data_IF_611167923378
#
_entry.id   IF_611167923378
#
_cell.length_a   1.000
_cell.length_b   1.000
_cell.length_c   1.000
_cell.angle_alpha   90.00
_cell.angle_beta   90.00
_cell.angle_gamma   90.00
#
_symmetry.space_group_name_H-M   'P 1'
#
loop_
_entity.id
_entity.type
_entity.pdbx_description
1 polymer ?
#
# COMPACT_ATOMS: atom_id res chain seq x y z
N UNK A 1 -27.57 -5.96 18.32
CA UNK A 1 -27.62 -6.23 16.48
C UNK A 1 -26.09 -7.63 16.57
N UNK A 2 -26.30 -9.01 15.80
CA UNK A 2 -25.30 -9.96 15.98
C UNK A 2 -24.18 -9.27 15.37
N UNK A 3 -22.88 -9.37 15.85
CA UNK A 3 -21.67 -8.95 15.21
C UNK A 3 -21.57 -10.25 14.52
N UNK A 4 -21.61 -10.22 12.84
CA UNK A 4 -21.59 -10.99 11.73
C UNK A 4 -19.85 -11.31 11.39
N UNK A 5 -19.64 -12.28 12.09
CA UNK A 5 -17.91 -12.69 11.87
C UNK A 5 -17.66 -12.80 10.41
N UNK A 6 -16.77 -12.10 9.70
CA UNK A 6 -16.49 -12.42 8.25
C UNK A 6 -14.80 -12.85 8.68
N UNK A 7 -14.62 -13.91 7.52
CA UNK A 7 -13.34 -14.45 6.93
C UNK A 7 -12.47 -14.10 5.98
N UNK A 8 -11.43 -13.61 6.35
CA UNK A 8 -10.47 -13.50 4.84
C UNK A 8 -9.20 -14.12 5.24
N UNK A 9 -8.27 -14.64 4.07
CA UNK A 9 -7.47 -15.20 4.13
C UNK A 9 -6.07 -14.39 4.92
N UNK A 10 -6.37 -12.95 4.84
CA UNK A 10 -5.48 -12.05 4.93
C UNK A 10 -6.11 -10.58 5.57
N UNK A 11 -5.58 -10.15 6.19
CA UNK A 11 -6.52 -8.55 7.28
C UNK A 11 -5.42 -7.74 7.00
N UNK A 12 -5.36 -6.82 6.42
CA UNK A 12 -3.96 -5.87 6.20
C UNK A 12 -4.74 -4.67 7.14
N UNK A 13 -3.94 -4.05 7.79
CA UNK A 13 -4.74 -3.03 8.85
C UNK A 13 -3.74 -1.75 8.33
N UNK A 14 -4.01 -0.57 7.94
CA UNK A 14 -3.78 0.55 6.87
C UNK A 14 -3.34 0.63 5.92
N UNK A 15 -4.52 1.50 5.20
CA UNK A 15 -4.23 1.54 3.36
C UNK A 15 -3.40 2.85 3.38
N UNK A 16 -2.23 2.82 3.47
CA UNK A 16 -0.84 3.21 3.31
C UNK A 16 -0.58 2.75 1.99
N UNK A 17 0.23 3.20 1.44
CA UNK A 17 1.27 2.54 0.08
C UNK A 17 1.61 1.20 0.22
N UNK A 18 2.51 1.06 1.47
CA UNK A 18 2.44 -0.44 1.92
C UNK A 18 1.58 -1.15 1.62
N UNK A 19 -0.05 -0.89 2.82
CA UNK A 19 -1.04 -1.52 2.63
C UNK A 19 -1.74 -2.04 1.18
N UNK A 20 -2.22 -0.88 0.31
CA UNK A 20 -2.29 -1.06 -0.53
C UNK A 20 -1.53 -2.24 -1.56
N UNK A 21 -0.28 -2.23 -1.37
CA UNK A 21 0.60 -2.74 -2.26
C UNK A 21 0.41 -4.34 -2.15
N UNK A 22 0.61 -5.04 -0.72
CA UNK A 22 0.30 -5.66 0.23
C UNK A 22 -1.06 -6.18 -0.38
N UNK A 23 -2.17 -5.86 -0.40
CA UNK A 23 -3.60 -6.01 -0.31
C UNK A 23 -3.77 -6.16 -2.30
N UNK A 24 -3.16 -6.16 -3.14
CA UNK A 24 -3.09 -6.00 -4.43
C UNK A 24 -2.41 -7.52 -4.95
N UNK A 25 -1.35 -7.32 -3.92
CA UNK A 25 -0.42 -8.53 -4.39
C UNK A 25 -1.12 -9.81 -3.68
N UNK A 26 -1.72 -10.01 -2.28
CA UNK A 26 -2.58 -10.83 -1.63
C UNK A 26 -3.08 -11.17 -2.78
N UNK A 27 -4.20 -10.40 -3.15
CA UNK A 27 -5.38 -10.89 -4.00
C UNK A 27 -5.26 -11.22 -5.14
N UNK A 28 -3.56 -11.11 -6.39
CA UNK A 28 -3.58 -11.80 -7.15
C UNK A 28 -2.96 -13.04 -7.15
N UNK A 29 -2.73 -13.15 -5.86
CA UNK A 29 -2.20 -14.70 -5.57
C UNK A 29 -3.82 -15.68 -5.20
N UNK A 30 -4.93 -15.25 -5.64
CA UNK A 30 -6.01 -15.90 -5.31
C UNK A 30 -6.60 -15.88 -3.46
N UNK A 31 -6.15 -14.78 -2.49
CA UNK A 31 -6.93 -14.51 -1.64
C UNK A 31 -7.79 -13.63 -1.43
N UNK A 32 -8.73 -14.09 -0.60
CA UNK A 32 -9.58 -13.18 0.03
C UNK A 32 -8.96 -12.17 1.25
N UNK A 33 -9.26 -10.61 0.35
CA UNK A 33 -8.44 -9.59 1.50
C UNK A 33 -9.10 -8.77 2.05
N UNK A 34 -9.24 -8.48 3.37
CA UNK A 34 -9.68 -6.90 3.98
C UNK A 34 -8.50 -6.01 4.02
N UNK A 35 -8.75 -4.99 3.66
CA UNK A 35 -7.86 -3.89 4.59
C UNK A 35 -8.75 -2.99 4.99
N UNK A 36 -8.66 -2.42 6.53
CA UNK A 36 -8.94 -1.78 7.72
C UNK A 36 -7.97 -0.82 7.74
N UNK A 37 -8.47 0.62 7.46
CA UNK A 37 -7.98 2.16 7.46
C UNK A 37 -9.00 2.79 8.26
N UNK A 38 -8.21 3.51 9.31
CA UNK A 38 -8.99 3.97 10.60
C UNK A 38 -9.30 5.39 10.21
N UNK A 39 -8.95 5.93 9.34
CA UNK A 39 -9.28 7.68 8.55
C UNK A 39 -10.38 7.10 7.70
N UNK A 40 -11.09 8.18 7.25
CA UNK A 40 -12.24 8.05 6.32
C UNK A 40 -11.72 7.51 4.80
N UNK A 41 -10.39 7.62 4.35
CA UNK A 41 -9.70 8.11 2.83
C UNK A 41 -8.68 7.21 2.95
N UNK A 42 -8.37 6.21 1.38
CA UNK A 42 -6.85 5.45 1.53
C UNK A 42 -5.55 6.39 1.37
N UNK A 43 -4.66 6.17 1.69
CA UNK A 43 -3.70 7.04 1.18
C UNK A 43 -3.19 8.34 1.74
N UNK A 44 -3.84 8.40 3.14
CA UNK A 44 -3.52 9.98 3.47
C UNK A 44 -1.85 10.19 3.62
N UNK A 45 -0.55 9.71 3.89
CA UNK A 45 0.82 9.75 3.68
C UNK A 45 0.86 9.99 2.07
N UNK A 46 0.39 9.22 1.44
CA UNK A 46 0.71 9.91 -0.06
C UNK A 46 0.52 10.90 -0.90
N UNK A 47 -1.06 10.87 -0.16
CA UNK A 47 -1.82 12.38 -0.14
C UNK A 47 -0.88 13.59 -0.27
N UNK A 48 -0.15 14.03 1.21
CA UNK A 48 0.58 15.10 2.00
C UNK A 48 2.10 14.61 1.17
N UNK A 49 2.24 13.90 0.57
CA UNK A 49 3.86 13.64 -0.02
C UNK A 49 4.50 14.73 -0.93
N UNK A 50 5.61 14.51 -0.66
CA UNK A 50 6.21 15.68 -1.84
C UNK A 50 5.16 16.90 -2.16
N UNK A 51 4.76 17.48 -1.34
CA UNK A 51 4.03 18.40 -1.20
C UNK A 51 3.13 18.78 -2.25
N UNK A 52 2.06 17.29 -1.82
CA UNK A 52 0.58 17.07 -2.79
C UNK A 52 1.35 16.73 -4.16
N UNK A 53 2.15 16.38 -4.44
CA UNK A 53 2.53 15.83 -6.17
C UNK A 53 3.05 14.44 -6.16
N UNK A 54 3.40 13.52 -4.40
CA UNK A 54 3.82 12.35 -4.11
C UNK A 54 5.40 12.18 -4.87
N UNK A 55 6.59 12.21 -3.93
CA UNK A 55 7.44 11.64 -4.29
C UNK A 55 7.42 10.11 -4.17
N UNK A 56 6.85 9.27 -5.54
CA UNK A 56 6.58 8.13 -5.07
C UNK A 56 8.02 7.12 -5.77
N UNK A 57 9.08 7.47 -6.15
CA UNK A 57 9.96 6.64 -5.82
C UNK A 57 11.77 7.50 -6.43
N UNK A 58 12.40 6.68 -6.30
CA UNK A 58 13.79 7.32 -6.50
C UNK A 58 14.67 6.21 -7.57
N UNK A 59 15.57 6.87 -8.83
CA UNK A 59 15.72 5.96 -9.76
C UNK A 59 17.35 4.87 -9.68
N UNK A 60 17.52 5.66 -8.13
CA UNK A 60 19.51 4.96 -7.56
C UNK A 60 19.01 3.77 -6.23
N UNK A 61 17.72 3.58 -6.14
CA UNK A 61 17.21 2.85 -5.22
C UNK A 61 18.07 1.48 -5.04
N UNK A 62 18.85 1.32 -3.85
CA UNK A 62 20.12 -0.03 -3.88
C UNK A 62 19.57 -0.40 -2.37
N UNK A 63 20.45 -1.52 -1.87
CA UNK A 63 20.09 -2.07 -0.42
C UNK A 63 20.54 -1.04 0.44
N UNK A 64 21.46 -0.51 -0.30
CA UNK A 64 22.82 0.55 0.82
C UNK A 64 21.98 1.67 1.25
N UNK A 65 20.74 2.11 1.00
CA UNK A 65 19.96 3.36 1.02
C UNK A 65 19.00 2.58 2.28
N UNK A 66 19.06 1.78 2.68
CA UNK A 66 18.06 1.31 3.86
C UNK A 66 19.23 0.58 5.00
N UNK A 67 19.20 1.93 5.92
CA UNK A 67 19.60 1.65 7.15
C UNK A 67 18.76 1.11 8.38
N UNK A 68 19.53 -0.43 8.34
CA UNK A 68 18.63 -1.10 9.68
C UNK A 68 19.90 -2.04 9.96
N UNK A 69 19.96 -2.42 11.75
CA UNK A 69 21.17 -3.90 12.44
C UNK A 69 20.70 -4.62 11.26
N UNK A 70 19.55 -4.92 10.38
CA UNK A 70 19.93 -6.35 9.16
C UNK A 70 20.06 -5.77 8.01
N UNK A 71 21.44 -5.87 7.63
CA UNK A 71 21.38 -4.84 6.27
C UNK A 71 21.11 -5.50 5.14
N UNK A 72 21.23 -7.19 5.04
CA UNK A 72 20.07 -7.77 4.01
C UNK A 72 18.59 -7.73 4.51
N UNK A 73 17.73 -7.08 5.24
CA UNK A 73 16.44 -7.52 5.24
C UNK A 73 15.84 -7.06 4.63
N UNK A 74 16.49 -6.13 2.81
CA UNK A 74 15.21 -5.34 2.06
C UNK A 74 15.69 -6.03 0.77
N UNK A 75 16.83 -6.80 0.57
CA UNK A 75 17.63 -7.89 -0.42
C UNK A 75 16.64 -8.77 -1.12
N UNK A 76 15.79 -9.64 -0.35
CA UNK A 76 14.52 -10.18 -1.10
C UNK A 76 13.26 -9.27 -1.74
N UNK A 77 12.92 -8.65 -1.25
CA UNK A 77 11.87 -7.07 -1.17
C UNK A 77 12.42 -6.74 -2.74
N UNK A 78 13.14 -6.08 -2.65
CA UNK A 78 14.02 -5.20 -4.21
C UNK A 78 13.91 -6.09 -5.18
N UNK A 79 14.63 -7.68 -4.64
CA UNK A 79 14.68 -8.39 -6.16
C UNK A 79 13.74 -8.88 -6.39
N UNK A 80 12.70 -8.99 -5.74
CA UNK A 80 11.08 -8.97 -6.46
C UNK A 80 10.62 -7.92 -7.10
N UNK A 81 10.30 -7.07 -6.00
CA UNK A 81 9.73 -5.66 -6.93
C UNK A 81 10.57 -4.19 -6.46
N UNK A 82 10.94 -3.71 -7.26
CA UNK A 82 12.27 -2.83 -7.32
C UNK A 82 11.48 -1.45 -7.94
N UNK A 83 12.45 -0.73 -7.59
CA UNK A 83 12.01 1.20 -8.30
C UNK A 83 11.53 1.13 -9.77
N UNK A 84 11.71 0.29 -10.63
CA UNK A 84 11.41 0.10 -12.02
C UNK A 84 10.23 -0.14 -12.14
N UNK A 85 9.89 -1.52 -11.27
CA UNK A 85 8.79 -1.86 -11.43
C UNK A 85 7.58 -1.21 -10.92
N UNK A 86 7.90 -0.24 -10.08
CA UNK A 86 6.71 0.85 -9.48
C UNK A 86 6.77 1.73 -10.57
N UNK A 87 7.82 2.25 -11.37
CA UNK A 87 7.94 3.29 -12.61
C UNK A 87 6.84 2.47 -12.94
N UNK A 88 7.11 1.40 -14.00
CA UNK A 88 6.11 0.87 -14.63
C UNK A 88 4.81 0.26 -15.18
N UNK A 89 4.49 0.50 -13.45
CA UNK A 89 2.88 0.42 -12.54
C UNK A 89 2.72 1.75 -12.84
N UNK A 90 3.42 2.57 -12.63
CA UNK A 90 2.84 4.02 -12.61
C UNK A 90 2.56 4.58 -14.26
N UNK A 91 3.74 4.40 -15.21
CA UNK A 91 3.21 4.73 -16.42
C UNK A 91 2.03 3.95 -16.90
N UNK A 92 2.02 2.63 -16.96
CA UNK A 92 0.90 1.65 -16.99
C UNK A 92 -0.42 2.67 -16.82
N UNK A 93 -0.67 3.22 -15.66
CA UNK A 93 -1.70 4.22 -15.31
C UNK A 93 -1.69 5.17 -16.31
N UNK A 94 -0.66 5.86 -17.24
CA UNK A 94 -0.16 6.96 -18.32
C UNK A 94 -0.55 8.56 -16.97
N UNK A 95 0.36 7.90 -15.48
CA UNK A 95 0.34 8.93 -14.84
C UNK A 95 1.97 10.08 -15.42
N UNK A 96 1.69 10.87 -16.01
CA UNK A 96 2.62 11.70 -16.14
C UNK A 96 3.79 12.14 -14.60
N UNK A 97 5.20 12.22 -14.94
CA UNK A 97 6.38 12.47 -13.73
C UNK A 97 7.23 12.98 -14.06
N UNK A 98 8.54 13.87 -13.63
CA UNK A 98 9.39 14.03 -13.79
C UNK A 98 10.36 13.71 -12.33
N UNK A 99 12.04 13.74 -12.85
CA UNK A 99 12.98 13.82 -12.30
C UNK A 99 13.30 14.98 -11.59
N UNK A 100 13.09 14.80 -9.71
CA UNK A 100 13.02 16.65 -9.60
C UNK A 100 14.92 16.56 -9.14
N UNK A 101 15.10 15.80 -8.28
CA UNK A 101 16.87 15.87 -7.78
C UNK A 101 17.63 15.08 -7.17
N UNK A 102 18.64 14.11 -7.53
CA UNK A 102 19.51 13.19 -7.48
C UNK A 102 18.36 11.63 -7.31
N UNK A 103 18.22 12.21 -8.59
CA UNK A 103 16.49 10.43 -8.81
C UNK A 103 15.47 10.35 -8.46
N UNK A 104 14.89 11.43 -7.78
CA UNK A 104 13.24 11.80 -7.02
C UNK A 104 12.35 11.80 -7.87
N UNK A 105 11.33 10.81 -8.42
CA UNK A 105 10.46 10.92 -9.20
C UNK A 105 9.14 11.67 -8.74
N UNK A 106 8.33 12.52 -8.99
CA UNK A 106 7.52 13.13 -8.66
C UNK A 106 6.28 12.96 -9.54
N UNK A 107 5.24 13.17 -9.49
CA UNK A 107 3.60 13.32 -10.57
C UNK A 107 4.15 14.84 -11.12
N UNK A 108 3.70 15.09 -11.99
CA UNK A 108 3.58 16.19 -12.65
C UNK A 108 1.90 16.96 -11.96
N UNK A 109 0.92 16.35 -11.97
CA UNK A 109 -0.26 16.64 -11.37
C UNK A 109 -0.56 16.55 -9.88
N UNK A 110 -1.14 15.63 -9.41
CA UNK A 110 -1.14 15.47 -7.64
C UNK A 110 -1.13 13.83 -7.55
N UNK A 111 -0.45 13.99 -5.84
CA UNK A 111 -0.57 12.74 -5.23
C UNK A 111 -1.96 11.71 -5.10
N UNK A 112 -2.94 12.11 -5.87
CA UNK A 112 -4.09 11.27 -6.17
C UNK A 112 -4.05 10.52 -6.58
N UNK A 113 -3.75 10.68 -8.02
CA UNK A 113 -3.34 10.11 -9.35
C UNK A 113 -2.60 8.72 -8.90
N UNK A 114 -1.82 9.05 -8.34
CA UNK A 114 -0.97 7.35 -7.46
C UNK A 114 -2.16 6.70 -6.13
N UNK A 115 -2.85 7.53 -5.57
CA UNK A 115 -4.14 6.45 -4.94
C UNK A 115 -5.07 6.12 -5.88
N UNK A 116 -5.39 6.89 -6.85
CA UNK A 116 -6.30 6.06 -7.62
C UNK A 116 -6.06 5.12 -8.44
N UNK A 117 -4.97 5.18 -8.98
CA UNK A 117 -4.19 3.99 -9.92
C UNK A 117 -4.05 2.89 -8.54
N UNK A 118 -3.68 3.14 -7.03
CA UNK A 118 -3.39 2.00 -6.20
C UNK A 118 -4.63 1.02 -6.01
N UNK A 119 -5.83 1.93 -5.50
CA UNK A 119 -7.22 1.54 -5.46
C UNK A 119 -8.14 1.10 -6.70
N UNK A 120 -7.67 1.41 -7.48
CA UNK A 120 -8.76 1.03 -8.91
C UNK A 120 -7.76 -0.60 -9.25
N UNK A 121 -6.58 -0.72 -8.87
CA UNK A 121 -6.05 -1.82 -8.72
C UNK A 121 -6.51 -2.93 -7.40
N UNK A 122 -6.76 -2.47 -6.46
CA UNK A 122 -7.39 -3.11 -5.50
C UNK A 122 -8.85 -3.39 -5.57
N UNK A 123 -9.33 -2.88 -6.25
CA UNK A 123 -11.07 -3.29 -6.81
C UNK A 123 -11.14 -3.95 -7.59
N UNK A 124 -9.69 -3.81 -8.84
CA UNK A 124 -9.90 -5.03 -10.02
C UNK A 124 -9.75 -6.36 -9.33
N UNK A 125 -9.11 -6.52 -8.61
CA UNK A 125 -8.71 -7.35 -7.60
C UNK A 125 -10.13 -8.20 -6.29
N UNK A 126 -10.94 -7.37 -6.35
CA UNK A 126 -11.79 -7.61 -5.31
C UNK A 126 -10.99 -7.21 -3.79
N UNK A 127 -10.55 -6.76 -3.58
CA UNK A 127 -10.47 -6.39 -2.58
C UNK A 127 -11.13 -5.78 -1.58
N UNK A 128 -11.39 -6.47 -0.33
CA UNK A 128 -12.43 -5.54 0.37
C UNK A 128 -11.66 -4.62 1.33
N UNK A 129 -12.32 -3.17 1.35
CA UNK A 129 -12.02 -1.89 2.03
C UNK A 129 -12.72 -1.86 3.25
N UNK A 130 -12.55 -1.66 3.88
CA UNK A 130 -12.96 -0.73 5.33
C UNK A 130 -12.45 0.25 6.37
N UNK A 131 -13.14 1.27 5.46
CA UNK A 131 -12.32 2.73 5.74
C UNK A 131 -13.28 3.26 7.46
N UNK A 132 -12.82 4.00 8.05
CA UNK A 132 -13.65 4.63 9.68
C UNK A 132 -13.66 3.74 10.70
N UNK A 133 -12.53 2.74 10.72
CA UNK A 133 -12.62 1.30 11.21
C UNK A 133 -10.72 1.38 12.15
N UNK A 134 -11.18 1.37 13.54
CA UNK A 134 -10.45 1.71 14.16
C UNK A 134 -10.48 -0.29 15.01
N UNK A 135 -8.82 -1.03 14.56
CA UNK A 135 -8.52 -1.86 15.35
C UNK A 135 -8.50 -1.90 16.94
N UNK A 136 -8.88 -2.84 17.51
CA UNK A 136 -8.83 -2.13 19.17
C UNK A 136 -8.28 -3.33 19.66
N UNK A 137 -8.49 -4.83 18.75
CA UNK A 137 -7.62 -5.79 19.29
C UNK A 137 -7.31 -6.99 18.83
N UNK A 138 -6.03 -7.41 18.65
CA UNK A 138 -5.69 -8.90 17.52
C UNK A 138 -5.72 -9.81 18.73
N UNK A 139 -6.31 -10.48 18.64
CA UNK A 139 -6.17 -12.35 19.71
C UNK A 139 -5.87 -12.91 18.26
N UNK A 140 -5.03 -13.76 18.50
CA UNK A 140 -4.32 -14.89 18.43
C UNK A 140 -4.83 -16.77 18.90
N UNK A 141 -5.36 -17.52 18.15
CA UNK A 141 -5.84 -18.77 18.94
C UNK A 141 -5.59 -19.46 17.08
N UNK A 142 -6.49 -20.43 16.89
CA UNK A 142 -6.39 -21.16 15.85
C UNK A 142 -6.07 -20.36 14.05
N UNK A 143 -6.54 -18.96 14.71
CA UNK A 143 -6.34 -18.00 13.60
C UNK A 143 -6.43 -16.65 14.25
N UNK A 144 -6.05 -15.66 13.80
CA UNK A 144 -6.15 -14.66 14.06
C UNK A 144 -7.71 -13.92 14.38
N UNK A 145 -8.08 -13.20 15.08
CA UNK A 145 -9.13 -12.54 15.28
C UNK A 145 -8.87 -10.86 16.24
N UNK A 146 -9.42 -10.32 15.05
CA UNK A 146 -9.16 -8.58 14.58
C UNK A 146 -10.80 -8.05 15.04
N UNK A 147 -10.78 -7.51 16.42
CA UNK A 147 -11.85 -6.78 16.94
C UNK A 147 -11.93 -5.31 16.09
N UNK A 148 -12.89 -4.53 15.75
CA UNK A 148 -13.32 -3.20 15.63
C UNK A 148 -14.07 -2.50 16.36
N UNK A 149 -13.84 -1.71 16.24
CA UNK A 149 -14.78 -0.20 16.98
C UNK A 149 -15.78 -0.40 16.44
N UNK A 150 -16.84 -0.44 16.86
CA UNK A 150 -18.43 -0.37 16.19
C UNK A 150 -18.91 0.99 15.93
#
# INVERSE_FOLDING_TARGET
MQNKIQRFDAVIIGAGAAGMMCAIQAAQRGKSVLIIEHTKKVGEKIRISGGGRCNFTNLNVTTDNFLSNNSRFVTSALSRFNQHDFISLVESASISYHEKTLGQLFCDGSASQIITMLTEKMMAENVTIKLSSIVQSIEKNDAFKINLDD
#
